data_IF_265524316851
#
_entry.id   IF_265524316851
#
_cell.length_a   1.000
_cell.length_b   1.000
_cell.length_c   1.000
_cell.angle_alpha   90.00
_cell.angle_beta   90.00
_cell.angle_gamma   90.00
#
_symmetry.space_group_name_H-M   'P 1'
#
loop_
_entity.id
_entity.type
_entity.pdbx_description
1 polymer ?
#
# COMPACT_ATOMS: atom_id res chain seq x y z
N UNK A 1 -20.44 1.45 22.22
CA UNK A 1 -20.10 1.86 21.23
C UNK A 1 -18.86 1.61 20.95
N UNK A 2 -18.32 1.24 19.98
CA UNK A 2 -16.53 0.47 19.85
C UNK A 2 -15.68 1.33 19.75
N UNK A 3 -15.15 1.71 21.03
CA UNK A 3 -13.78 2.44 20.95
C UNK A 3 -12.56 2.11 19.83
N UNK A 4 -12.34 0.70 19.62
CA UNK A 4 -12.08 0.04 18.38
C UNK A 4 -11.96 -0.13 17.02
N UNK A 5 -13.27 -0.47 17.01
CA UNK A 5 -13.77 -0.11 15.55
C UNK A 5 -13.44 1.14 14.90
N UNK A 6 -13.48 2.26 16.01
CA UNK A 6 -13.09 3.73 15.55
C UNK A 6 -11.57 3.90 15.37
N UNK A 7 -10.82 3.19 15.87
CA UNK A 7 -9.12 3.11 16.09
C UNK A 7 -9.02 2.15 14.16
N UNK A 8 -10.09 1.20 14.44
CA UNK A 8 -9.47 0.54 12.76
C UNK A 8 -9.80 1.40 11.88
N UNK A 9 -10.80 2.15 11.68
CA UNK A 9 -11.13 2.92 10.90
C UNK A 9 -10.21 4.16 10.64
N UNK A 10 -9.78 4.42 11.68
CA UNK A 10 -8.81 5.33 11.17
C UNK A 10 -7.67 5.10 10.70
N UNK A 11 -7.15 3.83 11.71
CA UNK A 11 -5.89 3.16 11.00
C UNK A 11 -6.21 3.28 9.25
N UNK A 12 -7.24 2.47 8.97
CA UNK A 12 -7.51 2.59 7.33
C UNK A 12 -7.53 3.38 6.31
N UNK A 13 -7.77 4.59 6.91
CA UNK A 13 -7.64 6.09 6.12
C UNK A 13 -6.28 6.44 5.92
N UNK A 14 -5.75 6.58 7.12
CA UNK A 14 -4.44 6.78 6.99
C UNK A 14 -3.51 6.00 6.46
N UNK A 15 -3.63 5.04 6.57
CA UNK A 15 -2.56 3.70 5.68
C UNK A 15 -2.97 4.05 3.99
N UNK A 16 -4.72 3.92 3.69
CA UNK A 16 -4.67 3.89 2.37
C UNK A 16 -3.72 5.24 1.57
N UNK A 17 -4.26 6.40 2.58
CA UNK A 17 -3.47 7.89 2.26
C UNK A 17 -1.73 7.72 2.41
N UNK A 18 -1.18 7.09 3.06
CA UNK A 18 0.19 6.60 3.04
C UNK A 18 1.01 5.91 2.18
N UNK A 19 -0.19 4.89 1.56
CA UNK A 19 0.50 3.82 0.16
C UNK A 19 0.37 5.47 -0.63
N UNK A 20 -0.84 5.90 -1.37
CA UNK A 20 -1.08 6.89 -2.25
C UNK A 20 -0.43 8.12 -2.31
N UNK A 21 0.92 8.45 -1.31
CA UNK A 21 1.98 9.25 -1.09
C UNK A 21 3.61 8.56 -1.02
N UNK A 22 3.04 7.27 -1.45
CA UNK A 22 4.73 6.51 -1.89
C UNK A 22 5.39 6.74 -2.94
N UNK A 23 6.21 7.21 -3.00
CA UNK A 23 7.35 7.13 -4.47
C UNK A 23 8.00 5.99 -4.78
N UNK A 24 7.95 6.32 -5.88
CA UNK A 24 9.29 5.31 -6.32
C UNK A 24 10.42 5.33 -5.86
N UNK A 25 11.20 3.86 -5.37
CA UNK A 25 12.22 3.92 -4.57
C UNK A 25 12.21 4.19 -3.04
N UNK A 26 10.97 4.35 -2.89
CA UNK A 26 10.75 4.95 -1.21
C UNK A 26 10.17 3.27 -0.92
N UNK A 27 10.63 3.06 0.53
CA UNK A 27 10.09 1.89 1.15
C UNK A 27 8.82 2.04 2.06
N UNK A 28 8.14 1.32 2.72
CA UNK A 28 7.06 1.61 3.09
C UNK A 28 7.49 0.74 4.71
N UNK A 29 7.13 0.94 5.90
CA UNK A 29 7.39 -0.08 7.45
C UNK A 29 6.01 0.02 7.32
N UNK A 30 5.06 -1.20 7.68
CA UNK A 30 3.99 -1.79 7.94
C UNK A 30 4.01 -2.22 9.48
N UNK A 31 4.80 -2.43 9.93
CA UNK A 31 5.02 -3.20 11.30
C UNK A 31 4.02 -2.43 12.45
N UNK A 32 4.15 -0.86 12.45
CA UNK A 32 3.52 -0.06 13.39
C UNK A 32 1.99 -0.20 12.76
N UNK A 33 0.84 0.56 13.80
CA UNK A 33 -0.37 0.11 12.86
C UNK A 33 -0.70 1.09 11.87
N UNK A 34 -0.14 2.59 12.05
CA UNK A 34 -0.19 3.23 10.79
C UNK A 34 1.76 2.99 9.89
N UNK A 35 0.90 2.70 9.15
CA UNK A 35 2.26 2.80 7.75
C UNK A 35 2.65 4.57 7.90
N UNK A 36 4.21 3.85 7.29
CA UNK A 36 5.41 5.19 7.56
C UNK A 36 6.40 4.84 6.55
N UNK A 37 6.48 5.72 5.19
CA UNK A 37 6.88 6.10 4.62
C UNK A 37 8.31 6.48 4.96
N UNK A 38 9.80 5.28 4.87
CA UNK A 38 11.31 5.44 4.61
C UNK A 38 11.41 6.80 4.46
N UNK A 39 11.48 7.71 3.99
CA UNK A 39 12.72 9.00 3.74
C UNK A 39 13.73 8.28 3.65
N UNK A 40 14.61 8.30 2.71
CA UNK A 40 16.08 7.64 2.34
C UNK A 40 16.83 9.48 1.96
N UNK A 41 16.82 9.88 3.01
CA UNK A 41 17.69 11.79 3.19
C UNK A 41 18.53 11.86 1.79
N UNK A 42 18.10 11.77 0.49
CA UNK A 42 18.84 12.10 -0.52
C UNK A 42 19.30 13.40 -0.43
N UNK A 43 20.49 14.50 -0.13
CA UNK A 43 21.55 15.41 0.08
C UNK A 43 22.29 14.65 -0.13
N UNK A 44 22.71 14.80 -1.30
CA UNK A 44 24.22 14.28 -1.90
C UNK A 44 24.75 13.93 -3.09
N UNK A 45 24.59 14.84 -4.35
CA UNK A 45 25.16 14.35 -5.37
C UNK A 45 26.52 13.89 -5.41
N UNK A 46 26.26 11.98 -5.62
CA UNK A 46 27.57 11.60 -6.20
C UNK A 46 27.50 10.25 -6.20
N UNK A 47 26.42 9.93 -5.56
CA UNK A 47 25.57 8.37 -4.71
C UNK A 47 24.80 7.46 -5.63
N UNK A 48 24.79 7.94 -6.88
CA UNK A 48 23.94 7.62 -7.86
C UNK A 48 24.14 5.76 -8.46
N UNK A 49 25.62 5.29 -8.26
CA UNK A 49 26.39 4.42 -8.96
C UNK A 49 26.18 3.42 -7.90
N UNK A 50 26.19 3.44 -6.04
CA UNK A 50 25.94 3.25 -5.10
C UNK A 50 24.54 2.51 -4.79
N UNK A 51 23.27 2.68 -5.47
CA UNK A 51 22.08 2.59 -5.24
C UNK A 51 21.69 1.39 -5.27
N UNK A 52 22.51 0.64 -5.99
CA UNK A 52 21.81 -1.16 -6.69
C UNK A 52 22.93 -2.13 -5.75
N UNK A 53 23.62 -2.20 -5.23
CA UNK A 53 24.55 -3.21 -4.06
C UNK A 53 23.37 -3.33 -2.84
N UNK A 54 23.41 -2.27 -2.51
CA UNK A 54 22.84 -2.09 -0.97
C UNK A 54 21.04 -2.54 -0.56
N UNK A 55 20.47 -2.41 -1.68
CA UNK A 55 18.84 -3.06 -1.66
C UNK A 55 19.17 -4.58 -1.56
N UNK A 56 20.53 -5.29 -1.54
CA UNK A 56 20.46 -6.18 -1.90
C UNK A 56 20.88 -6.83 -0.01
N UNK A 57 21.50 -6.71 1.05
CA UNK A 57 21.99 -7.17 2.20
C UNK A 57 20.87 -6.63 3.60
N UNK A 58 20.03 -5.88 3.27
CA UNK A 58 19.30 -5.04 4.71
C UNK A 58 17.93 -5.58 5.01
N UNK A 59 17.34 -6.33 4.15
CA UNK A 59 15.91 -6.39 4.21
C UNK A 59 15.45 -8.10 3.69
N UNK A 60 15.15 -8.98 5.25
CA UNK A 60 15.41 -10.41 5.05
C UNK A 60 13.78 -10.60 4.75
N UNK A 61 13.93 -12.43 3.91
CA UNK A 61 12.85 -12.22 2.90
C UNK A 61 11.36 -12.20 3.95
N UNK A 62 11.91 -12.60 5.16
CA UNK A 62 10.89 -12.62 5.72
C UNK A 62 10.01 -11.24 6.37
N UNK A 63 10.54 -9.93 6.39
CA UNK A 63 10.56 -8.50 6.24
C UNK A 63 9.12 -8.25 5.44
N UNK A 64 9.82 -8.65 3.88
CA UNK A 64 8.89 -8.38 2.64
C UNK A 64 8.29 -9.11 2.25
N UNK A 65 7.87 -10.15 2.80
CA UNK A 65 6.62 -11.03 2.75
C UNK A 65 5.99 -10.91 3.94
N UNK A 66 5.84 -10.44 5.11
CA UNK A 66 5.21 -9.86 6.25
C UNK A 66 4.81 -8.41 5.72
N UNK A 67 5.58 -7.46 5.17
CA UNK A 67 5.14 -6.21 4.82
C UNK A 67 3.91 -6.63 3.56
N UNK A 68 4.18 -7.13 2.73
CA UNK A 68 3.09 -7.54 1.54
C UNK A 68 2.59 -7.89 2.19
N UNK A 69 1.87 -8.91 3.09
CA UNK A 69 0.84 -9.64 3.72
C UNK A 69 0.34 -8.33 4.11
N UNK A 70 0.47 -7.33 5.40
CA UNK A 70 0.06 -6.25 5.97
C UNK A 70 -0.74 -5.17 4.82
N UNK A 71 0.04 -5.24 4.06
CA UNK A 71 -0.48 -4.22 2.72
C UNK A 71 -2.11 -4.83 2.10
N UNK A 72 -1.45 -6.10 2.09
CA UNK A 72 -2.99 -6.73 1.74
C UNK A 72 -3.94 -7.08 2.62
N UNK A 73 -3.63 -7.28 3.42
CA UNK A 73 -4.63 -6.88 4.08
C UNK A 73 -5.60 -5.73 4.76
N UNK A 74 -4.72 -4.68 4.16
CA UNK A 74 -5.54 -3.25 4.38
C UNK A 74 -6.43 -2.82 3.41
N UNK A 75 -5.97 -4.07 2.23
CA UNK A 75 -7.14 -3.72 0.93
C UNK A 75 -8.56 -5.27 1.56
N UNK A 76 -8.31 -5.81 1.70
CA UNK A 76 -9.14 -6.82 2.11
C UNK A 76 -9.79 -6.22 3.24
N UNK A 77 -9.75 -5.81 3.88
CA UNK A 77 -9.98 -4.63 5.30
C UNK A 77 -11.09 -3.39 5.12
N UNK A 78 -10.72 -2.72 3.85
CA UNK A 78 -11.33 -1.95 3.06
C UNK A 78 -12.41 -2.64 1.86
N UNK A 79 -12.20 -3.93 1.75
CA UNK A 79 -13.19 -4.37 0.50
C UNK A 79 -14.45 -5.00 1.65
N UNK A 80 -13.97 -5.15 3.14
CA UNK A 80 -15.11 -6.15 3.87
C UNK A 80 -16.01 -4.35 4.53
N UNK A 81 -15.26 -3.50 4.35
CA UNK A 81 -15.76 -2.13 4.73
C UNK A 81 -16.54 -1.22 3.43
N UNK A 82 -16.04 -1.68 2.39
CA UNK A 82 -17.19 -1.35 1.15
C UNK A 82 -18.47 -1.76 1.60
N UNK A 83 -18.52 -3.44 1.88
CA UNK A 83 -19.93 -4.14 1.44
C UNK A 83 -20.77 -3.88 2.92
N UNK A 84 -19.83 -3.40 3.83
CA UNK A 84 -21.11 -2.58 5.10
C UNK A 84 -21.35 -1.85 5.75
N UNK A 85 -20.70 -0.26 4.69
CA UNK A 85 -20.74 0.64 5.00
C UNK A 85 -21.54 1.70 3.95
N UNK A 86 -22.04 2.81 4.91
CA UNK A 86 -23.18 3.75 4.13
C UNK A 86 -22.55 4.27 2.60
N UNK A 87 -23.14 4.78 1.91
CA UNK A 87 -23.01 5.32 0.17
C UNK A 87 -21.87 6.37 0.66
N UNK A 88 -22.00 7.15 1.67
CA UNK A 88 -21.44 8.02 1.84
C UNK A 88 -19.84 7.98 2.12
N UNK A 89 -19.73 7.18 2.50
CA UNK A 89 -18.45 6.40 3.25
C UNK A 89 -17.97 5.32 2.26
N UNK A 90 -18.51 4.78 1.12
CA UNK A 90 -18.11 3.92 0.04
C UNK A 90 -17.53 4.86 -1.00
N UNK A 91 -18.21 6.20 -1.37
CA UNK A 91 -17.76 7.11 -2.47
C UNK A 91 -16.11 7.63 -1.89
N UNK A 92 -16.06 8.01 -0.25
CA UNK A 92 -15.11 8.31 -0.11
C UNK A 92 -13.66 7.27 -0.23
N UNK A 93 -14.24 6.09 0.72
CA UNK A 93 -13.23 4.78 0.35
C UNK A 93 -12.45 4.30 -0.90
N UNK A 94 -13.73 4.44 -2.57
CA UNK A 94 -13.38 4.18 -3.60
C UNK A 94 -12.37 5.79 -3.77
N UNK A 95 -12.64 6.79 -3.77
CA UNK A 95 -11.66 7.81 -3.98
C UNK A 95 -10.30 7.46 -3.19
N UNK A 96 -10.47 6.79 -2.11
CA UNK A 96 -8.62 6.42 -1.10
C UNK A 96 -8.19 5.18 -2.22
N UNK A 97 -9.13 3.93 -2.34
CA UNK A 97 -8.30 3.24 -3.36
C UNK A 97 -7.76 3.36 -4.45
N UNK A 98 -8.96 4.23 -5.09
CA UNK A 98 -8.10 4.69 -6.74
C UNK A 98 -6.98 5.67 -6.06
N UNK A 99 -6.59 6.80 -5.41
CA UNK A 99 -5.39 6.69 -4.94
C UNK A 99 -4.49 6.34 -4.58
N UNK A 100 -4.96 4.96 -3.97
CA UNK A 100 -3.17 4.22 -3.65
C UNK A 100 -2.87 3.41 -4.36
N UNK A 101 -3.23 3.12 -5.62
CA UNK A 101 -3.33 2.18 -6.74
C UNK A 101 -1.69 2.78 -7.63
N UNK A 102 -1.35 4.54 -7.46
CA UNK A 102 -0.38 5.05 -7.82
C UNK A 102 0.82 4.80 -7.05
N UNK A 103 0.40 4.90 -5.56
CA UNK A 103 1.52 4.28 -4.57
C UNK A 103 1.51 2.69 -4.85
N UNK A 104 0.98 1.77 -5.06
CA UNK A 104 1.09 0.17 -5.37
C UNK A 104 2.14 0.22 -6.65
N UNK A 105 2.18 0.73 -7.57
CA UNK A 105 3.01 1.21 -8.97
C UNK A 105 4.21 1.89 -8.54
N UNK A 106 4.51 2.68 -7.56
CA UNK A 106 5.89 3.25 -7.01
C UNK A 106 6.23 1.98 -6.17
N UNK A 107 5.65 1.46 -5.58
CA UNK A 107 6.30 0.06 -4.74
C UNK A 107 6.22 -0.80 -5.48
N UNK A 108 6.02 -1.54 -6.78
CA UNK A 108 5.97 -2.13 -7.46
C UNK A 108 7.81 -1.67 -8.58
N UNK A 109 7.75 -0.39 -8.74
CA UNK A 109 9.10 0.27 -8.80
C UNK A 109 10.26 0.21 -8.01
N UNK A 110 9.66 -0.07 -6.63
CA UNK A 110 10.84 -0.04 -5.27
C UNK A 110 11.45 -1.50 -5.58
N UNK A 111 10.41 -2.78 -5.83
CA UNK A 111 10.90 -3.89 -6.07
C UNK A 111 11.06 -4.49 -7.40
N UNK A 112 11.73 -3.83 -8.54
CA UNK A 112 11.28 -4.06 -9.61
C UNK A 112 12.45 -5.51 -9.85
N UNK A 113 13.42 -5.46 -9.54
CA UNK A 113 14.43 -6.75 -9.27
C UNK A 113 14.16 -7.95 -8.49
N UNK A 114 12.77 -7.68 -8.08
CA UNK A 114 12.19 -8.83 -7.13
C UNK A 114 10.75 -9.53 -7.87
N UNK A 115 11.24 -10.46 -8.77
CA UNK A 115 9.85 -10.89 -9.76
C UNK A 115 8.93 -11.52 -8.73
N UNK A 116 9.43 -12.26 -7.71
CA UNK A 116 8.03 -12.52 -6.95
C UNK A 116 7.32 -11.69 -6.53
N UNK A 117 7.77 -10.23 -5.88
CA UNK A 117 7.46 -9.70 -4.95
C UNK A 117 6.38 -8.72 -5.65
N UNK A 118 7.31 -8.33 -7.38
CA UNK A 118 6.56 -7.38 -8.29
C UNK A 118 4.91 -8.05 -8.64
N UNK A 119 5.22 -9.36 -9.10
CA UNK A 119 4.24 -10.35 -9.72
C UNK A 119 2.80 -10.27 -8.63
N UNK A 120 3.49 -10.46 -7.14
CA UNK A 120 2.21 -10.06 -5.87
C UNK A 120 1.26 -8.62 -6.13
N UNK A 121 2.27 -7.52 -6.33
CA UNK A 121 2.03 -6.41 -6.28
C UNK A 121 1.03 -6.36 -7.54
N UNK A 122 1.00 -6.69 -8.65
CA UNK A 122 0.35 -6.69 -10.20
C UNK A 122 -1.09 -7.16 -9.71
N UNK A 123 -1.05 -8.42 -8.91
CA UNK A 123 -2.20 -9.18 -8.37
C UNK A 123 -3.03 -8.56 -7.21
N UNK A 124 -2.03 -7.81 -6.39
CA UNK A 124 -2.93 -7.02 -5.98
C UNK A 124 -3.29 -6.10 -6.52
N UNK A 125 -3.04 -4.97 -7.83
CA UNK A 125 -3.69 -4.23 -8.51
C UNK A 125 -4.26 -4.32 -9.16
N UNK A 126 -4.48 -5.70 -9.60
CA UNK A 126 -6.01 -5.82 -10.47
C UNK A 126 -6.91 -6.18 -9.47
N UNK A 127 -6.62 -7.18 -8.30
CA UNK A 127 -7.40 -7.13 -6.96
C UNK A 127 -8.19 -5.59 -6.73
N UNK A 128 -7.66 -4.85 -6.55
CA UNK A 128 -8.25 -3.22 -6.15
C UNK A 128 -9.18 -2.92 -7.63
N UNK A 129 -8.26 -3.03 -9.08
CA UNK A 129 -9.61 -2.38 -10.15
C UNK A 129 -10.19 -2.76 -10.06
N UNK A 130 -10.62 -4.45 -9.76
CA UNK A 130 -11.34 -5.62 -9.94
C UNK A 130 -12.72 -5.13 -8.71
N UNK A 131 -12.01 -4.57 -7.81
CA UNK A 131 -12.97 -4.16 -6.48
C UNK A 131 -13.65 -2.47 -6.64
N UNK A 132 -12.93 -1.56 -7.75
CA UNK A 132 -13.45 -0.86 -7.91
C UNK A 132 -14.34 -0.64 -9.14
N UNK A 133 -14.19 -1.60 -9.90
CA UNK A 133 -15.03 -1.96 -10.89
C UNK A 133 -16.40 -2.41 -10.59
N UNK A 134 -16.97 -3.82 -10.10
CA UNK A 134 -17.33 -4.39 -9.09
C UNK A 134 -18.64 -3.48 -8.91
N UNK A 135 -18.73 -2.21 -8.31
CA UNK A 135 -19.23 -1.63 -7.61
C UNK A 135 -20.14 -0.51 -8.94
N UNK A 136 -19.15 -0.10 -9.31
CA UNK A 136 -19.74 0.52 -11.17
C UNK A 136 -21.50 -0.42 -11.65
N UNK A 137 -21.20 -1.51 -11.85
CA UNK A 137 -22.21 -2.28 -12.38
C UNK A 137 -23.46 -2.17 -11.42
N UNK A 138 -23.28 -2.28 -9.91
CA UNK A 138 -24.62 -1.99 -9.36
C UNK A 138 -25.07 -0.93 -9.18
N UNK A 139 -25.08 0.02 -10.07
CA UNK A 139 -25.77 1.81 -9.90
C UNK A 139 -26.43 1.35 -11.32
#
# INVERSE_FOLDING_TARGET
MNYLSNKMDESLWVNLKVIANLQPFQRINTRPRLFQISQSNSNNAITSITLIESLQRWWTKSSRSSDFERIKDLYEYAEKKLISSEKKEIDRLKQHLQDSLKGLQSLQKTYEDDVTLKARIDCLIDYVNTLLETESINK
#
